data_IF_012944101206
#
_entry.id   IF_012944101206
#
_cell.length_a   1.000
_cell.length_b   1.000
_cell.length_c   1.000
_cell.angle_alpha   90.00
_cell.angle_beta   90.00
_cell.angle_gamma   90.00
#
_symmetry.space_group_name_H-M   'P 1'
#
loop_
_entity.id
_entity.type
_entity.pdbx_description
1 polymer ?
#
# COMPACT_ATOMS: atom_id res chain seq x y z
N UNK A 1 -20.89 -4.82 0.39
CA UNK A 1 -21.18 -5.75 -1.45
C UNK A 1 -20.23 -4.91 -2.27
N UNK A 2 -18.85 -5.78 -2.06
CA UNK A 2 -18.48 -5.39 -3.63
C UNK A 2 -18.65 -6.13 -4.74
N UNK A 3 -19.12 -5.40 -5.86
CA UNK A 3 -19.26 -5.59 -7.05
C UNK A 3 -17.85 -7.19 -7.69
N UNK A 4 -18.07 -8.14 -7.54
CA UNK A 4 -17.41 -9.19 -7.75
C UNK A 4 -16.76 -9.02 -9.24
N UNK A 5 -17.48 -8.63 -10.16
CA UNK A 5 -17.15 -8.47 -11.84
C UNK A 5 -16.21 -7.29 -11.72
N UNK A 6 -15.91 -6.52 -11.38
CA UNK A 6 -15.58 -5.34 -10.69
C UNK A 6 -13.96 -5.66 -10.38
N UNK A 7 -13.84 -6.61 -9.47
CA UNK A 7 -12.51 -6.63 -8.58
C UNK A 7 -11.87 -7.89 -9.72
N UNK A 8 -12.73 -8.89 -9.99
CA UNK A 8 -11.79 -9.51 -11.09
C UNK A 8 -11.24 -8.81 -12.59
N UNK A 9 -12.21 -8.14 -13.02
CA UNK A 9 -11.16 -7.24 -13.87
C UNK A 9 -10.13 -6.44 -13.77
N UNK A 10 -10.29 -5.68 -12.23
CA UNK A 10 -9.12 -5.10 -11.81
C UNK A 10 -8.15 -6.12 -11.25
N UNK A 11 -8.12 -7.43 -10.89
CA UNK A 11 -6.92 -8.57 -10.65
C UNK A 11 -6.61 -8.52 -12.03
N UNK A 12 -7.56 -8.99 -13.00
CA UNK A 12 -7.23 -9.34 -14.31
C UNK A 12 -6.37 -8.41 -14.92
N UNK A 13 -6.22 -7.10 -14.87
CA UNK A 13 -5.53 -5.98 -15.06
C UNK A 13 -4.08 -5.94 -14.39
N UNK A 14 -4.33 -5.87 -13.41
CA UNK A 14 -3.20 -6.13 -12.22
C UNK A 14 -2.06 -7.09 -12.83
N UNK A 15 -2.76 -8.22 -13.35
CA UNK A 15 -1.89 -9.35 -13.47
C UNK A 15 -1.11 -9.33 -14.92
N UNK A 16 -2.37 -8.36 -16.00
CA UNK A 16 -1.81 -8.62 -17.49
C UNK A 16 -0.83 -6.92 -17.71
N UNK A 17 -0.73 -6.82 -16.76
CA UNK A 17 0.58 -5.28 -16.38
C UNK A 17 1.89 -5.61 -15.90
N UNK A 18 2.16 -6.85 -14.99
CA UNK A 18 3.28 -7.25 -14.53
C UNK A 18 3.75 -6.39 -13.58
N UNK A 19 2.96 -5.57 -13.40
CA UNK A 19 3.13 -4.76 -12.06
C UNK A 19 3.33 -5.63 -11.03
N UNK A 20 4.87 -6.24 -10.88
CA UNK A 20 5.61 -6.87 -9.45
C UNK A 20 5.74 -5.52 -8.32
N UNK A 21 4.53 -5.15 -7.51
CA UNK A 21 4.46 -3.84 -6.46
C UNK A 21 4.49 -5.44 -5.19
N UNK A 22 5.64 -5.49 -4.49
CA UNK A 22 5.70 -6.10 -3.38
C UNK A 22 5.79 -5.05 -2.32
N UNK A 23 4.50 -4.90 -0.91
CA UNK A 23 4.60 -4.30 0.15
C UNK A 23 5.66 -4.74 1.09
N UNK A 24 6.36 -4.14 1.16
CA UNK A 24 7.85 -4.88 2.64
C UNK A 24 7.46 -3.87 3.74
N UNK A 25 7.06 -4.27 4.58
CA UNK A 25 7.08 -3.95 6.15
C UNK A 25 8.46 -3.22 6.20
N UNK A 26 8.76 -2.85 6.80
CA UNK A 26 10.18 -2.93 7.62
C UNK A 26 9.91 -3.09 9.03
N UNK A 27 10.71 -4.26 9.90
CA UNK A 27 11.02 -3.47 11.12
C UNK A 27 12.32 -4.05 11.51
N UNK A 28 12.88 -2.91 11.22
CA UNK A 28 14.35 -2.38 11.38
C UNK A 28 15.14 -2.31 12.84
N UNK A 29 15.42 -4.01 13.33
CA UNK A 29 16.03 -3.55 14.89
C UNK A 29 17.20 -4.17 15.39
N UNK A 30 18.17 -3.07 15.70
CA UNK A 30 19.04 -3.21 16.57
C UNK A 30 19.56 -1.85 16.72
N UNK A 31 19.18 -1.71 18.34
CA UNK A 31 19.30 -0.06 19.02
C UNK A 31 18.87 1.48 18.54
N UNK A 32 17.64 1.74 17.82
CA UNK A 32 17.27 2.79 17.38
C UNK A 32 15.57 3.10 17.97
N UNK A 33 15.09 4.03 18.57
CA UNK A 33 13.69 4.36 18.53
C UNK A 33 12.76 4.05 17.24
N UNK A 34 11.65 3.18 17.46
CA UNK A 34 10.82 2.47 16.78
C UNK A 34 10.20 3.37 15.42
N UNK A 35 10.92 3.23 14.38
CA UNK A 35 9.93 3.67 13.47
C UNK A 35 9.52 2.58 12.14
N UNK A 36 8.26 2.44 12.78
CA UNK A 36 7.19 1.56 11.87
C UNK A 36 6.90 2.04 10.72
N UNK A 37 7.80 1.75 9.95
CA UNK A 37 7.59 1.84 8.37
C UNK A 37 6.79 1.27 7.62
N UNK A 38 6.02 1.56 6.74
CA UNK A 38 5.63 0.39 5.47
C UNK A 38 6.47 1.01 4.31
N UNK A 39 7.28 0.30 3.16
CA UNK A 39 7.48 0.76 2.02
C UNK A 39 6.84 0.17 0.97
N UNK A 40 6.68 0.52 -0.04
CA UNK A 40 6.77 -0.69 -1.85
C UNK A 40 7.42 -0.52 -2.23
N UNK A 41 8.08 -1.55 -2.66
CA UNK A 41 9.20 -1.92 -3.97
C UNK A 41 8.45 -2.23 -4.81
N UNK A 42 9.18 -1.72 -6.05
CA UNK A 42 7.90 -1.57 -7.17
C UNK A 42 9.46 -2.00 -8.63
N UNK A 43 8.99 -2.70 -9.53
CA UNK A 43 9.21 -2.80 -10.45
C UNK A 43 9.67 -1.61 -11.48
N UNK A 44 10.51 -1.71 -12.38
CA UNK A 44 10.65 -0.05 -13.20
C UNK A 44 9.70 0.17 -14.08
N UNK A 45 8.50 -0.70 -14.22
CA UNK A 45 7.28 -0.53 -14.98
C UNK A 45 6.62 0.16 -13.78
N UNK A 46 6.42 -0.68 -12.66
CA UNK A 46 5.55 0.21 -11.65
C UNK A 46 6.13 1.05 -11.25
N UNK A 47 7.35 1.69 -11.13
CA UNK A 47 7.62 2.89 -10.94
C UNK A 47 6.98 4.00 -12.37
N UNK A 48 7.48 3.25 -13.83
CA UNK A 48 6.91 4.38 -14.82
C UNK A 48 5.76 4.56 -14.55
N UNK A 49 4.63 3.60 -14.00
CA UNK A 49 3.23 3.92 -14.24
C UNK A 49 2.65 4.69 -12.74
N UNK A 50 3.59 5.19 -11.93
CA UNK A 50 3.27 5.21 -10.33
C UNK A 50 3.03 6.96 -10.95
N UNK A 51 1.85 7.54 -10.42
CA UNK A 51 1.22 8.95 -10.99
C UNK A 51 1.08 9.85 -9.84
N UNK A 52 1.21 8.86 -8.53
CA UNK A 52 0.95 9.75 -6.87
C UNK A 52 1.70 8.50 -5.99
N UNK A 53 1.97 9.29 -5.19
CA UNK A 53 1.41 8.55 -3.44
C UNK A 53 1.62 9.30 -2.60
N UNK A 54 1.01 8.79 -1.49
CA UNK A 54 0.53 9.73 -0.48
C UNK A 54 0.97 8.60 0.83
N UNK A 55 1.33 9.75 2.11
CA UNK A 55 1.57 8.61 3.46
C UNK A 55 0.84 9.37 4.13
N UNK A 56 -0.33 7.98 4.83
CA UNK A 56 -1.28 8.43 5.89
C UNK A 56 -0.91 8.20 7.08
N UNK A 57 0.49 8.06 7.40
CA UNK A 57 1.15 7.89 8.67
C UNK A 57 2.69 6.82 8.75
N UNK A 58 2.88 6.72 9.63
CA UNK A 58 3.91 5.70 9.02
C UNK A 58 3.36 4.59 8.66
N UNK A 59 2.48 3.67 9.17
CA UNK A 59 1.66 2.33 8.58
C UNK A 59 1.16 2.79 7.15
N UNK A 60 0.73 3.57 7.08
CA UNK A 60 -0.28 3.69 5.50
C UNK A 60 0.26 4.23 4.28
N UNK A 61 0.03 3.63 3.31
CA UNK A 61 1.12 4.39 2.23
C UNK A 61 -0.41 3.85 1.17
N UNK A 62 -0.72 4.97 0.07
CA UNK A 62 -1.39 4.54 -0.81
C UNK A 62 -0.67 5.23 -1.75
N UNK A 63 -0.63 4.44 -3.01
CA UNK A 63 0.09 4.41 -4.43
C UNK A 63 -1.09 4.61 -5.35
N UNK A 64 -0.60 5.91 -5.87
CA UNK A 64 -1.76 5.75 -7.93
C UNK A 64 -0.86 5.27 -8.65
N UNK A 65 -1.30 5.20 -9.68
CA UNK A 65 -0.66 4.44 -11.06
C UNK A 65 -1.47 4.34 -12.33
N UNK A 66 -1.34 4.98 -13.20
CA UNK A 66 -2.00 5.05 -14.18
C UNK A 66 -1.94 3.76 -15.12
N UNK A 67 -2.74 3.18 -15.59
CA UNK A 67 -3.11 1.92 -16.36
C UNK A 67 -3.08 2.41 -17.56
N UNK A 68 -2.82 1.42 -18.55
CA UNK A 68 -2.98 1.60 -20.21
C UNK A 68 -4.07 2.11 -20.42
N UNK A 69 -5.59 2.14 -20.01
CA UNK A 69 -6.92 3.02 -19.93
C UNK A 69 -6.49 4.20 -19.37
N UNK A 70 -6.16 5.19 -20.42
CA UNK A 70 -5.79 6.47 -19.52
C UNK A 70 -7.41 7.10 -18.45
N UNK A 71 -8.18 6.40 -18.84
CA UNK A 71 -9.16 6.63 -17.84
C UNK A 71 -9.38 5.95 -16.69
N UNK A 72 -8.78 5.47 -16.55
CA UNK A 72 -8.82 4.69 -15.39
C UNK A 72 -7.29 4.64 -14.31
N UNK A 73 -7.64 4.85 -13.22
CA UNK A 73 -6.48 5.10 -12.40
C UNK A 73 -6.08 4.16 -11.13
N UNK A 74 -4.84 3.15 -10.92
CA UNK A 74 -4.97 2.14 -9.79
C UNK A 74 -4.86 2.67 -8.25
N UNK A 75 -5.22 2.45 -7.41
CA UNK A 75 -4.99 2.73 -6.45
C UNK A 75 -4.66 1.22 -5.46
N UNK A 76 -3.28 1.55 -4.91
CA UNK A 76 -2.52 0.28 -3.84
C UNK A 76 -2.91 0.70 -2.91
N UNK A 77 -3.39 0.41 -1.78
CA UNK A 77 -3.22 1.04 -0.42
C UNK A 77 -2.32 -0.29 0.54
N UNK A 78 -1.33 0.23 1.08
CA UNK A 78 -0.63 -0.88 2.08
C UNK A 78 -0.64 0.03 3.13
N UNK A 79 -1.33 -0.95 4.44
CA UNK A 79 -1.59 -0.85 5.89
C UNK A 79 -0.99 -1.69 6.57
N UNK A 80 -0.31 -1.38 7.35
CA UNK A 80 0.24 -2.13 9.00
C UNK A 80 -0.18 -2.37 10.09
N UNK A 81 -1.33 -3.07 10.15
CA UNK A 81 -2.05 -2.66 11.49
C UNK A 81 -1.06 -3.09 12.75
N UNK A 82 -1.66 -2.29 13.92
CA UNK A 82 -1.28 -2.56 15.01
C UNK A 82 -0.32 -3.95 15.46
N UNK A 83 0.11 -4.70 16.50
CA UNK A 83 0.48 -6.15 16.58
C UNK A 83 -0.08 -5.77 18.44
N UNK A 84 -0.81 -7.34 18.58
CA UNK A 84 -0.83 -7.04 19.93
C UNK A 84 -0.45 -6.76 21.05
N UNK A 85 1.32 -6.44 21.00
CA UNK A 85 1.82 -5.94 21.69
C UNK A 85 2.37 -4.36 22.04
N UNK A 86 1.43 -3.68 20.84
CA UNK A 86 1.49 -1.91 21.18
C UNK A 86 0.19 -2.02 21.81
N UNK A 87 1.04 -0.08 22.84
CA UNK A 87 -0.05 0.13 23.60
C UNK A 87 -1.44 0.76 23.11
N UNK A 88 -2.54 0.22 24.03
CA UNK A 88 -3.92 1.07 23.70
C UNK A 88 -3.97 2.12 23.29
N UNK A 89 -3.43 3.25 23.52
CA UNK A 89 -3.60 4.52 23.19
C UNK A 89 -3.33 4.25 21.77
N UNK A 90 -1.99 4.01 21.16
CA UNK A 90 -1.33 3.59 20.16
C UNK A 90 -2.06 2.90 18.55
N UNK A 91 -3.27 2.05 19.55
CA UNK A 91 -3.65 1.01 18.43
C UNK A 91 -5.21 2.33 18.35
N UNK A 92 -5.81 2.87 19.42
CA UNK A 92 -7.34 3.60 19.08
C UNK A 92 -6.46 4.62 18.18
N UNK A 93 -5.30 5.23 18.22
CA UNK A 93 -5.09 6.48 17.49
C UNK A 93 -4.92 5.87 16.07
N UNK A 94 -4.66 5.23 15.95
CA UNK A 94 -4.58 3.79 14.68
C UNK A 94 -6.08 3.88 14.03
N UNK A 95 -7.05 3.28 14.75
CA UNK A 95 -8.33 2.80 14.41
C UNK A 95 -9.15 4.38 14.05
N UNK A 96 -9.29 4.92 15.06
CA UNK A 96 -10.16 6.49 15.27
C UNK A 96 -9.72 7.61 14.28
N UNK A 97 -8.73 6.82 13.32
CA UNK A 97 -8.16 8.40 12.61
C UNK A 97 -9.09 8.85 11.32
#
# INVERSE_FOLDING_TARGET
MWDTGRAFQIAAEIRRYNLEVLGITLDAKENAPHTQGVALVMSKQGRNALTGWESHGPRIIKASFKTKKESITMNIIQCYAPNNDHNEDAKDQFYNR
#
